data_IF_191359964125
#
_entry.id   IF_191359964125
#
_cell.length_a   1.000
_cell.length_b   1.000
_cell.length_c   1.000
_cell.angle_alpha   90.00
_cell.angle_beta   90.00
_cell.angle_gamma   90.00
#
_symmetry.space_group_name_H-M   'P 1'
#
loop_
_entity.id
_entity.type
_entity.pdbx_description
1 polymer ?
#
# COMPACT_ATOMS: atom_id res chain seq x y z
N UNK A 1 6.70 6.18 3.02
CA UNK A 1 7.09 5.56 1.63
C UNK A 1 5.92 5.38 1.05
N UNK A 2 6.06 5.77 -0.41
CA UNK A 2 4.66 5.72 -1.23
C UNK A 2 5.00 3.93 -2.10
N UNK A 3 4.60 3.75 -1.80
CA UNK A 3 4.70 2.25 -2.76
C UNK A 3 3.28 1.87 -3.44
N UNK A 4 3.42 1.61 -4.57
CA UNK A 4 2.67 1.12 -5.62
C UNK A 4 2.28 -0.28 -5.71
N UNK A 5 1.32 -1.07 -6.48
CA UNK A 5 0.72 -2.38 -6.19
C UNK A 5 2.16 -2.50 -7.49
N UNK A 6 2.10 -3.79 -7.55
CA UNK A 6 3.45 -4.41 -8.38
C UNK A 6 4.75 -3.73 -7.23
N UNK A 7 5.52 -3.46 -6.13
CA UNK A 7 6.46 -2.93 -5.94
C UNK A 7 6.95 -3.73 -4.85
N UNK A 8 7.45 -4.35 -4.14
CA UNK A 8 8.30 -5.11 -3.84
C UNK A 8 8.11 -4.78 -2.03
N UNK A 9 7.24 -5.61 -1.21
CA UNK A 9 6.98 -4.82 -0.13
C UNK A 9 8.70 -4.88 0.78
N UNK A 10 8.57 -3.65 1.68
CA UNK A 10 10.10 -3.09 2.13
C UNK A 10 9.92 -3.73 4.00
N UNK A 11 8.97 -4.20 4.08
CA UNK A 11 9.45 -4.45 5.58
C UNK A 11 7.94 -5.09 5.53
N UNK A 12 7.57 -6.47 6.20
CA UNK A 12 6.62 -6.48 6.90
C UNK A 12 5.53 -5.50 7.80
N UNK A 13 4.27 -5.26 7.94
CA UNK A 13 3.66 -4.32 8.56
C UNK A 13 1.90 -4.01 7.64
N UNK A 14 1.84 -3.26 8.40
CA UNK A 14 0.15 -2.44 7.81
C UNK A 14 0.50 -1.44 7.43
N UNK A 15 0.02 -1.82 6.16
CA UNK A 15 -0.56 -0.24 5.03
C UNK A 15 -1.52 0.24 4.89
N UNK A 16 -2.11 1.33 4.30
CA UNK A 16 -2.87 2.07 4.11
C UNK A 16 -3.10 2.39 2.73
N UNK A 17 -4.01 1.91 2.07
CA UNK A 17 -4.27 2.14 0.84
C UNK A 17 -5.04 3.67 0.36
N UNK A 18 -4.11 4.75 -0.02
CA UNK A 18 -4.50 5.84 -0.04
C UNK A 18 -4.96 6.15 -1.60
N UNK A 19 -5.86 7.30 -1.42
CA UNK A 19 -6.62 7.49 -3.01
C UNK A 19 -5.73 9.07 -3.06
N UNK A 20 -5.88 9.25 -4.70
CA UNK A 20 -5.56 10.53 -5.31
C UNK A 20 -5.87 11.81 -4.52
N UNK A 21 -6.94 12.01 -3.51
CA UNK A 21 -6.99 12.79 -2.62
C UNK A 21 -6.75 12.99 -1.33
N UNK A 22 -5.94 11.97 -1.35
CA UNK A 22 -5.48 11.53 0.07
C UNK A 22 -5.83 11.16 1.11
N UNK A 23 -7.21 10.25 0.75
CA UNK A 23 -8.11 9.81 1.92
C UNK A 23 -7.23 8.35 2.36
N UNK A 24 -7.57 7.70 3.20
CA UNK A 24 -7.45 6.47 3.56
C UNK A 24 -8.84 5.56 3.30
N UNK A 25 -8.76 4.82 2.12
CA UNK A 25 -9.69 4.15 1.82
C UNK A 25 -9.58 2.65 2.41
N UNK A 26 -8.51 1.96 2.75
CA UNK A 26 -8.88 0.69 3.22
C UNK A 26 -7.16 0.60 4.15
N UNK A 27 -6.71 -0.70 4.24
CA UNK A 27 -5.93 -0.97 5.27
C UNK A 27 -5.24 -2.86 4.89
N UNK A 28 -4.24 -2.81 5.00
CA UNK A 28 -3.71 -4.47 4.56
C UNK A 28 -2.57 -4.75 4.94
N UNK A 29 -2.51 -5.73 5.66
CA UNK A 29 -1.24 -6.55 5.76
C UNK A 29 -0.13 -7.01 4.90
N UNK A 30 0.94 -6.96 4.97
CA UNK A 30 1.93 -7.34 3.97
C UNK A 30 3.15 -7.75 4.48
N UNK A 31 4.04 -9.02 4.02
CA UNK A 31 4.99 -9.24 4.52
C UNK A 31 5.96 -8.95 3.74
N UNK A 32 7.79 -8.42 3.88
CA UNK A 32 8.70 -7.99 3.96
C UNK A 32 8.69 -9.17 2.77
N UNK A 33 9.60 -8.60 1.51
CA UNK A 33 9.86 -9.17 0.11
C UNK A 33 8.74 -9.80 -0.81
N UNK A 34 7.29 -9.54 -0.18
CA UNK A 34 5.89 -9.95 -0.94
C UNK A 34 5.86 -8.76 -2.03
N UNK A 35 4.89 -9.61 -2.96
CA UNK A 35 4.30 -7.83 -3.71
C UNK A 35 3.40 -7.33 -3.41
N UNK A 36 3.27 -6.05 -3.65
CA UNK A 36 2.70 -5.23 -2.97
C UNK A 36 0.75 -5.50 -3.87
N UNK A 37 -0.06 -5.98 -3.17
CA UNK A 37 -1.23 -6.29 -3.87
C UNK A 37 -1.80 -5.09 -4.85
N UNK A 38 -2.65 -5.70 -5.83
CA UNK A 38 -3.43 -4.86 -6.83
C UNK A 38 -4.76 -3.85 -5.81
N UNK A 39 -4.43 -2.64 -6.15
CA UNK A 39 -5.51 -1.78 -5.49
C UNK A 39 -6.48 -1.60 -6.12
N UNK A 40 -7.75 -1.20 -5.26
CA UNK A 40 -8.85 -0.92 -6.68
C UNK A 40 -9.14 -0.02 -7.21
N UNK A 41 -8.15 0.94 -7.74
CA UNK A 41 -8.19 1.73 -8.62
C UNK A 41 -6.48 2.33 -8.94
N UNK A 42 -6.45 2.74 -10.28
CA UNK A 42 -4.57 2.63 -10.63
C UNK A 42 -4.91 4.32 -10.30
N UNK A 43 -5.09 5.11 -9.58
CA UNK A 43 -4.89 6.21 -8.80
C UNK A 43 -4.07 6.12 -7.21
N UNK A 44 -4.59 5.37 -6.56
CA UNK A 44 -4.26 4.43 -5.04
C UNK A 44 -2.62 4.41 -4.96
N UNK A 45 -2.09 4.63 -3.92
CA UNK A 45 -0.84 3.68 -3.67
C UNK A 45 -1.19 3.61 -1.65
N UNK A 46 0.09 2.76 -1.90
CA UNK A 46 0.25 2.36 -0.27
C UNK A 46 1.29 3.21 0.96
N UNK A 47 0.94 3.36 1.61
CA UNK A 47 1.99 4.14 2.86
C UNK A 47 1.98 3.33 4.10
N UNK A 48 3.32 2.75 4.58
CA UNK A 48 3.25 2.40 6.06
C UNK A 48 2.16 3.14 7.25
N UNK A 49 1.84 2.13 7.85
CA UNK A 49 1.00 2.77 9.06
C UNK A 49 2.21 2.36 9.94
N UNK A 50 2.49 3.76 10.44
CA UNK A 50 3.68 3.80 11.71
C UNK A 50 3.10 3.38 13.11
#
# INVERSE_FOLDING_TARGET
MRLNCGDTCPKTGSYNVVDSQGNVINTIYVGEGETMPPTQRSDCYYESND
#
